data_IF_319832267196
#
_entry.id   IF_319832267196
#
_cell.length_a   1.000
_cell.length_b   1.000
_cell.length_c   1.000
_cell.angle_alpha   90.00
_cell.angle_beta   90.00
_cell.angle_gamma   90.00
#
_symmetry.space_group_name_H-M   'P 1'
#
loop_
_entity.id
_entity.type
_entity.pdbx_description
1 polymer ?
#
# COMPACT_ATOMS: atom_id res chain seq x y z
N UNK A 1 -26.22 8.31 -20.81
CA UNK A 1 -24.74 9.06 -20.23
C UNK A 1 -25.14 8.95 -18.61
N UNK A 2 -26.17 8.98 -17.87
CA UNK A 2 -26.53 8.79 -16.76
C UNK A 2 -25.75 7.60 -15.26
N UNK A 3 -25.92 6.39 -15.52
CA UNK A 3 -26.11 5.97 -14.33
C UNK A 3 -24.24 4.72 -14.43
N UNK A 4 -23.87 4.17 -15.84
CA UNK A 4 -22.65 4.22 -15.83
C UNK A 4 -21.46 4.78 -15.41
N UNK A 5 -21.42 6.44 -16.05
CA UNK A 5 -20.30 7.04 -15.37
C UNK A 5 -20.61 7.55 -13.83
N UNK A 6 -21.85 7.45 -13.21
CA UNK A 6 -21.78 7.56 -11.97
C UNK A 6 -21.34 5.96 -11.11
N UNK A 7 -21.75 5.35 -11.82
CA UNK A 7 -20.91 4.17 -11.39
C UNK A 7 -19.30 3.87 -11.08
N UNK A 8 -18.83 4.64 -12.28
CA UNK A 8 -17.44 4.96 -12.30
C UNK A 8 -16.81 5.91 -11.42
N UNK A 9 -17.49 6.82 -11.34
CA UNK A 9 -17.55 7.92 -10.06
C UNK A 9 -16.91 7.49 -8.47
N UNK A 10 -17.87 6.65 -8.70
CA UNK A 10 -18.39 5.74 -7.03
C UNK A 10 -16.94 4.92 -6.72
N UNK A 11 -16.61 4.00 -7.80
CA UNK A 11 -15.38 3.23 -7.65
C UNK A 11 -14.32 4.01 -7.68
N UNK A 12 -14.29 5.16 -8.38
CA UNK A 12 -13.24 6.01 -8.18
C UNK A 12 -13.08 6.99 -6.81
N UNK A 13 -14.26 7.04 -6.10
CA UNK A 13 -14.16 7.36 -5.24
C UNK A 13 -13.70 6.81 -3.93
N UNK A 14 -14.48 5.22 -3.95
CA UNK A 14 -13.65 4.14 -3.37
C UNK A 14 -12.36 3.88 -3.22
N UNK A 15 -11.31 3.67 -4.28
CA UNK A 15 -10.57 3.47 -4.88
C UNK A 15 -9.89 5.12 -3.83
N UNK A 16 -9.99 6.30 -3.94
CA UNK A 16 -9.14 7.70 -3.64
C UNK A 16 -9.73 7.25 -2.01
N UNK A 17 -10.88 6.55 -1.27
CA UNK A 17 -10.56 6.62 0.10
C UNK A 17 -9.80 5.55 0.40
N UNK A 18 -10.02 4.60 -0.01
CA UNK A 18 -8.83 3.49 0.03
C UNK A 18 -7.27 3.94 0.32
N UNK A 19 -7.18 4.80 -0.50
CA UNK A 19 -5.67 5.18 -1.19
C UNK A 19 -5.71 6.36 0.76
N UNK A 20 -6.69 6.95 0.93
CA UNK A 20 -6.54 7.90 2.19
C UNK A 20 -6.05 6.83 2.95
N UNK A 21 -7.21 5.76 3.46
CA UNK A 21 -6.54 4.97 4.55
C UNK A 21 -5.63 4.10 4.95
N UNK A 22 -4.62 4.05 3.72
CA UNK A 22 -3.41 3.39 3.61
C UNK A 22 -2.35 4.67 4.57
N UNK A 23 -2.69 5.88 4.50
CA UNK A 23 -2.10 6.90 5.34
C UNK A 23 -2.11 7.20 6.54
N UNK A 24 -2.98 6.13 7.01
CA UNK A 24 -3.39 6.42 8.71
C UNK A 24 -2.49 5.83 9.16
N UNK A 25 -1.58 5.13 8.68
CA UNK A 25 -0.26 4.77 9.71
C UNK A 25 0.63 6.22 10.18
N UNK A 26 0.46 6.99 10.30
CA UNK A 26 0.67 7.98 10.96
C UNK A 26 0.62 7.91 12.32
N UNK A 27 -0.81 7.61 12.48
CA UNK A 27 -1.89 7.61 13.70
C UNK A 27 -1.05 6.67 14.79
N UNK A 28 -0.42 5.39 14.28
CA UNK A 28 0.22 4.70 15.84
C UNK A 28 1.43 4.89 16.09
N UNK A 29 1.82 5.29 14.51
CA UNK A 29 3.52 6.31 14.81
C UNK A 29 3.38 7.13 15.69
N UNK A 30 2.49 8.13 15.68
CA UNK A 30 2.21 9.43 16.56
C UNK A 30 2.12 8.79 18.32
N UNK A 31 1.02 7.87 17.80
CA UNK A 31 0.91 6.99 19.54
C UNK A 31 2.18 6.68 20.34
N UNK A 32 2.77 6.33 19.69
CA UNK A 32 4.05 5.63 20.29
C UNK A 32 5.24 6.88 20.63
N UNK A 33 5.11 7.58 19.16
CA UNK A 33 6.09 9.11 20.03
C UNK A 33 5.77 9.77 21.43
N UNK A 34 4.68 9.81 21.03
CA UNK A 34 4.24 10.34 22.37
C UNK A 34 3.99 9.77 23.86
N UNK A 35 3.84 8.49 23.34
CA UNK A 35 3.99 7.78 24.59
C UNK A 35 5.14 7.36 25.08
N UNK A 36 6.15 6.92 24.50
CA UNK A 36 7.71 7.00 24.70
C UNK A 36 7.51 8.45 25.52
N UNK A 37 7.03 9.09 24.99
CA UNK A 37 8.21 11.04 25.38
C UNK A 37 7.25 11.03 27.19
N UNK A 38 5.78 10.20 26.97
CA UNK A 38 5.15 10.30 28.62
C UNK A 38 6.11 9.74 29.16
N UNK A 39 6.76 8.61 28.93
CA UNK A 39 6.99 7.25 30.07
C UNK A 39 8.86 7.96 30.54
N UNK A 40 8.84 9.39 30.11
CA UNK A 40 10.17 9.50 30.28
C UNK A 40 9.91 10.90 31.39
N UNK A 41 9.00 11.33 31.39
CA UNK A 41 8.75 12.48 32.30
C UNK A 41 9.12 12.13 33.64
N UNK A 42 9.80 12.84 34.51
CA UNK A 42 9.97 12.89 36.09
C UNK A 42 8.89 12.18 36.84
N UNK A 43 7.58 12.65 36.69
CA UNK A 43 6.91 12.50 37.38
C UNK A 43 5.71 10.71 36.82
N UNK A 44 6.92 10.41 35.96
CA UNK A 44 6.43 8.98 35.31
C UNK A 44 6.97 8.13 36.53
N UNK A 45 6.05 6.54 37.41
CA UNK A 45 5.79 6.23 38.27
C UNK A 45 7.19 4.91 38.00
N UNK A 46 8.82 5.53 38.50
CA UNK A 46 9.97 4.44 37.63
C UNK A 46 9.42 2.97 37.95
N UNK A 47 8.33 2.46 38.62
CA UNK A 47 8.70 0.71 38.70
C UNK A 47 7.89 0.50 37.57
N UNK A 48 7.10 1.59 37.03
CA UNK A 48 6.15 0.80 36.17
C UNK A 48 6.78 1.32 34.66
N UNK A 49 7.61 1.72 34.33
CA UNK A 49 8.34 2.67 33.19
C UNK A 49 8.82 1.20 32.01
N UNK A 50 9.34 0.24 32.80
CA UNK A 50 9.39 -1.30 31.56
C UNK A 50 8.41 -1.56 31.86
N UNK A 51 7.51 -2.20 32.46
CA UNK A 51 6.30 -2.42 31.62
C UNK A 51 5.28 -1.53 30.90
N UNK A 52 5.53 -0.70 31.11
CA UNK A 52 4.75 0.47 30.37
C UNK A 52 5.05 0.29 29.04
N UNK A 53 6.71 0.40 28.70
CA UNK A 53 6.99 0.47 27.47
C UNK A 53 7.22 -0.91 26.78
N UNK A 54 7.20 -2.21 27.67
CA UNK A 54 6.82 -3.19 27.10
C UNK A 54 5.59 -3.79 26.20
N UNK A 55 4.56 -3.07 27.18
CA UNK A 55 3.49 -3.16 26.94
C UNK A 55 2.99 -1.95 25.46
N UNK A 56 3.97 -0.89 25.58
CA UNK A 56 3.50 -0.36 24.39
C UNK A 56 4.27 -0.92 22.87
N UNK A 57 5.43 -1.22 23.39
CA UNK A 57 5.82 -2.10 22.16
C UNK A 57 5.25 -3.33 21.74
N UNK A 58 4.41 -4.22 22.35
CA UNK A 58 3.62 -5.04 22.10
C UNK A 58 2.38 -4.37 21.12
N UNK A 59 1.65 -3.28 21.64
CA UNK A 59 0.68 -2.86 20.63
C UNK A 59 1.12 -1.49 19.40
N UNK A 60 2.59 -1.21 19.70
CA UNK A 60 2.80 -0.68 18.45
C UNK A 60 3.39 -1.29 17.29
N UNK A 61 3.52 -3.00 17.77
CA UNK A 61 3.65 -4.65 17.09
C UNK A 61 2.63 -4.43 15.90
N UNK A 62 1.33 -4.48 17.30
CA UNK A 62 0.30 -5.29 16.70
C UNK A 62 -0.73 -4.04 15.69
N UNK A 63 -0.39 -3.02 16.23
CA UNK A 63 -0.65 -1.53 15.01
C UNK A 63 0.03 -1.63 13.91
N UNK A 64 1.32 -2.19 13.75
CA UNK A 64 1.65 -2.01 12.29
C UNK A 64 1.42 -3.41 11.57
N UNK A 65 1.41 -4.22 12.69
CA UNK A 65 0.66 -5.90 11.56
C UNK A 65 -0.95 -5.43 11.31
N UNK A 66 -1.63 -4.70 12.00
CA UNK A 66 -3.16 -4.72 11.69
C UNK A 66 -2.97 -3.85 10.18
N UNK A 67 -2.22 -2.57 10.61
CA UNK A 67 -2.09 -1.51 9.46
C UNK A 67 -1.67 -2.06 8.24
N UNK A 68 -0.84 -3.16 7.79
CA UNK A 68 -0.29 -4.21 7.28
C UNK A 68 -1.34 -5.11 6.65
N UNK A 69 -2.00 -5.59 6.94
CA UNK A 69 -3.10 -6.65 7.38
C UNK A 69 -4.79 -5.57 6.54
N UNK A 70 -4.40 -4.46 6.96
CA UNK A 70 -5.24 -3.71 6.36
C UNK A 70 -5.14 -3.23 4.91
N UNK A 71 -4.02 -2.87 4.55
CA UNK A 71 -3.14 -2.36 3.52
C UNK A 71 -3.02 -3.53 2.59
N UNK A 72 -3.12 -4.44 3.33
CA UNK A 72 -3.21 -6.12 1.90
C UNK A 72 -4.84 -5.76 1.62
N UNK A 73 -5.78 -5.87 2.43
CA UNK A 73 -6.93 -6.15 1.88
C UNK A 73 -7.53 -4.78 1.24
N UNK A 74 -7.07 -3.37 1.16
CA UNK A 74 -7.26 -2.15 0.86
C UNK A 74 -6.99 -2.52 -0.77
N UNK A 75 -5.67 -2.95 -0.70
CA UNK A 75 -4.58 -2.99 -2.15
C UNK A 75 -5.54 -3.98 -2.74
N UNK A 76 -6.26 -5.18 -2.43
CA UNK A 76 -6.98 -6.52 -2.92
C UNK A 76 -7.83 -5.80 -3.87
N UNK A 77 -8.88 -4.88 -2.70
CA UNK A 77 -10.08 -4.35 -2.93
C UNK A 77 -10.17 -3.14 -3.92
N UNK A 78 -9.10 -2.69 -4.53
CA UNK A 78 -8.29 -1.85 -5.13
C UNK A 78 -8.63 -2.32 -6.51
N UNK A 79 -7.10 -3.61 -6.60
CA UNK A 79 -7.13 -4.52 -7.73
C UNK A 79 -8.49 -4.86 -8.04
N UNK A 80 -9.48 -5.31 -7.27
CA UNK A 80 -10.31 -6.10 -7.73
C UNK A 80 -11.15 -5.23 -8.60
N UNK A 81 -11.29 -3.70 -8.41
CA UNK A 81 -12.31 -2.96 -8.88
C UNK A 81 -11.69 -2.75 -10.62
N UNK A 82 -10.61 -3.09 -11.25
CA UNK A 82 -10.04 -3.31 -12.41
C UNK A 82 -10.96 -3.81 -13.83
N UNK A 83 -11.13 -4.89 -13.00
CA UNK A 83 -12.12 -5.53 -14.13
C UNK A 83 -13.58 -4.92 -14.59
N UNK A 84 -14.24 -4.04 -13.65
CA UNK A 84 -15.12 -4.00 -13.96
C UNK A 84 -15.20 -2.46 -14.15
N UNK A 85 -14.02 -1.77 -13.88
CA UNK A 85 -13.63 -0.15 -14.15
C UNK A 85 -13.45 -0.35 -15.65
N UNK A 86 -12.61 -1.30 -16.89
CA UNK A 86 -11.96 -1.13 -17.37
C UNK A 86 -13.43 -2.17 -18.58
N UNK A 87 -14.26 -2.54 -18.23
CA UNK A 87 -15.48 -2.70 -18.82
C UNK A 87 -16.24 -1.77 -19.10
N UNK A 88 -16.92 -0.48 -18.04
CA UNK A 88 -17.09 0.84 -18.18
C UNK A 88 -16.21 1.28 -19.06
N UNK A 89 -15.19 1.64 -18.86
CA UNK A 89 -14.34 2.38 -19.50
C UNK A 89 -14.57 1.80 -21.19
N UNK A 90 -14.37 0.91 -21.43
CA UNK A 90 -14.63 0.37 -22.86
C UNK A 90 -16.02 0.86 -23.39
N UNK A 91 -17.03 0.72 -22.82
CA UNK A 91 -18.38 1.50 -23.15
C UNK A 91 -17.98 2.77 -23.45
N UNK A 92 -17.52 3.94 -22.22
CA UNK A 92 -17.28 5.02 -22.49
C UNK A 92 -16.50 5.93 -23.13
N UNK A 93 -15.07 4.99 -23.94
CA UNK A 93 -14.25 5.34 -24.71
C UNK A 93 -13.42 5.97 -24.06
N UNK A 94 -13.04 5.83 -22.60
CA UNK A 94 -12.47 5.94 -21.67
C UNK A 94 -11.09 5.06 -21.36
N UNK A 95 -9.80 5.85 -21.35
CA UNK A 95 -8.74 4.89 -20.93
C UNK A 95 -7.57 4.95 -20.00
N UNK A 96 -8.51 5.42 -18.52
CA UNK A 96 -7.66 6.06 -17.26
C UNK A 96 -7.30 4.77 -16.90
N UNK A 97 -8.14 3.96 -16.17
CA UNK A 97 -8.21 2.73 -15.57
C UNK A 97 -7.15 1.40 -16.25
N UNK A 98 -7.34 1.30 -17.69
CA UNK A 98 -6.83 1.26 -18.80
C UNK A 98 -5.40 0.97 -18.58
N UNK A 99 -5.38 2.10 -19.05
CA UNK A 99 -3.44 2.85 -18.72
C UNK A 99 -3.37 2.42 -17.68
N UNK A 100 -3.71 3.01 -16.49
CA UNK A 100 -3.26 2.15 -15.60
C UNK A 100 -2.73 1.03 -15.24
N UNK A 101 -4.18 -0.35 -15.16
CA UNK A 101 -3.65 -1.66 -15.51
C UNK A 101 -2.54 -2.18 -16.33
N UNK A 102 -2.34 -1.82 -17.62
CA UNK A 102 -1.76 -2.08 -18.03
C UNK A 102 -0.35 -1.57 -17.93
N UNK A 103 0.07 -0.61 -17.46
CA UNK A 103 1.41 0.12 -16.41
C UNK A 103 1.71 -1.14 -15.32
N UNK A 104 1.09 -2.16 -14.67
CA UNK A 104 1.09 -2.34 -13.72
C UNK A 104 0.79 -3.90 -13.38
N UNK A 105 0.79 -4.24 -14.85
CA UNK A 105 0.63 -5.76 -15.48
C UNK A 105 2.12 -6.00 -15.30
N UNK A 106 2.00 -7.82 -14.88
CA UNK A 106 2.79 -8.07 -14.65
C UNK A 106 4.15 -8.43 -16.01
N UNK A 107 5.26 -8.45 -16.05
CA UNK A 107 5.99 -7.86 -17.15
C UNK A 107 6.14 -9.41 -18.48
N UNK A 108 5.59 -10.16 -17.69
CA UNK A 108 5.14 -11.49 -18.54
C UNK A 108 4.18 -11.56 -19.16
N UNK A 109 2.81 -10.90 -18.31
CA UNK A 109 1.81 -10.61 -19.49
C UNK A 109 1.90 -9.48 -20.38
N UNK A 110 2.46 -8.72 -19.78
CA UNK A 110 2.58 -7.29 -20.47
C UNK A 110 3.40 -7.64 -22.11
N UNK A 111 4.32 -8.30 -21.78
CA UNK A 111 5.09 -9.08 -22.78
C UNK A 111 4.38 -9.74 -24.03
N UNK A 112 3.58 -10.27 -23.54
CA UNK A 112 2.03 -11.54 -24.47
C UNK A 112 1.77 -10.23 -25.07
N UNK A 113 0.90 -9.61 -24.70
CA UNK A 113 0.20 -9.09 -25.31
C UNK A 113 0.86 -7.67 -26.21
N UNK A 114 2.16 -7.13 -25.70
CA UNK A 114 2.49 -6.86 -26.66
C UNK A 114 3.12 -7.39 -28.00
N UNK A 115 3.59 -8.65 -27.69
CA UNK A 115 4.13 -9.50 -29.25
C UNK A 115 2.56 -9.87 -29.76
N UNK A 116 0.84 -9.72 -29.60
CA UNK A 116 0.25 -10.35 -29.99
C UNK A 116 -0.37 -8.88 -30.92
N UNK A 117 0.23 -7.69 -30.65
CA UNK A 117 0.02 -6.40 -31.25
C UNK A 117 1.36 -6.22 -31.96
N UNK A 118 1.94 -6.81 -32.35
CA UNK A 118 3.47 -6.85 -33.39
C UNK A 118 4.56 -6.19 -32.35
N UNK A 119 4.55 -5.49 -30.79
CA UNK A 119 5.46 -4.94 -30.24
C UNK A 119 6.83 -5.80 -29.30
N UNK A 120 7.74 -5.79 -30.73
CA UNK A 120 8.77 -6.43 -29.85
C UNK A 120 9.74 -5.92 -28.36
N UNK A 121 9.21 -5.02 -28.32
CA UNK A 121 9.97 -4.15 -26.61
C UNK A 121 8.86 -4.54 -25.58
N UNK A 122 9.85 -5.23 -24.74
CA UNK A 122 8.80 -5.80 -23.36
C UNK A 122 9.11 -4.13 -22.31
N UNK A 123 8.94 -3.37 -22.71
CA UNK A 123 8.77 -1.84 -21.94
C UNK A 123 8.11 -0.47 -23.24
N UNK A 124 6.92 -1.05 -23.40
CA UNK A 124 6.10 -0.45 -24.85
C UNK A 124 5.42 0.67 -23.63
N UNK A 125 5.21 1.96 -24.10
CA UNK A 125 4.30 2.35 -23.05
C UNK A 125 2.70 2.39 -23.99
N UNK A 126 1.75 2.96 -23.33
CA UNK A 126 0.64 2.76 -23.59
C UNK A 126 -0.01 3.08 -24.58
N UNK A 127 0.39 4.42 -25.01
CA UNK A 127 0.13 5.02 -26.47
C UNK A 127 0.30 4.36 -27.16
N UNK A 128 1.45 3.84 -27.31
CA UNK A 128 1.63 3.02 -28.11
C UNK A 128 1.35 1.79 -28.40
N UNK A 129 1.02 1.12 -27.37
CA UNK A 129 0.31 0.07 -26.83
C UNK A 129 -1.37 -0.18 -27.85
N UNK A 130 -1.87 0.71 -27.46
CA UNK A 130 -2.92 1.46 -27.84
C UNK A 130 -3.20 1.61 -29.63
N UNK A 131 -2.09 2.55 -30.01
CA UNK A 131 -2.19 2.70 -31.61
C UNK A 131 -1.84 1.52 -32.14
N UNK A 132 -1.02 0.62 -31.55
CA UNK A 132 -1.11 -0.84 -32.45
C UNK A 132 -2.24 -1.58 -32.39
N UNK A 133 -3.07 -1.97 -31.12
CA UNK A 133 -3.85 -2.62 -30.69
C UNK A 133 -4.90 -2.04 -31.96
N UNK A 134 -5.23 -0.37 -31.77
CA UNK A 134 -6.30 0.07 -32.64
C UNK A 134 -6.56 -0.60 -33.79
N UNK A 135 -5.25 -0.16 -34.57
CA UNK A 135 -4.94 -0.78 -36.03
C UNK A 135 -5.34 -2.30 -36.59
N UNK A 136 -5.58 -3.30 -35.72
CA UNK A 136 -6.31 -4.88 -35.78
C UNK A 136 -7.49 -4.76 -35.57
N UNK A 137 -7.99 -3.59 -34.71
CA UNK A 137 -9.63 -3.90 -34.71
C UNK A 137 -9.65 -2.33 -33.55
N UNK A 138 -10.59 -1.80 -33.46
CA UNK A 138 -11.41 -0.18 -32.68
C UNK A 138 -11.50 -1.05 -31.50
N UNK A 139 -10.73 -0.57 -29.93
CA UNK A 139 -10.87 -0.99 -28.94
C UNK A 139 -10.39 -2.55 -28.40
N UNK A 140 -9.64 -2.94 -29.20
CA UNK A 140 -8.93 -4.34 -28.67
C UNK A 140 -8.06 -4.12 -27.82
N UNK A 141 -7.76 -2.81 -27.67
CA UNK A 141 -6.74 -2.80 -26.24
C UNK A 141 -7.69 -3.26 -24.97
N UNK A 142 -8.65 -3.16 -24.50
CA UNK A 142 -9.42 -3.47 -24.01
C UNK A 142 -9.68 -5.10 -23.81
N UNK A 143 -10.05 -4.99 -25.08
CA UNK A 143 -10.66 -6.53 -24.78
C UNK A 143 -9.27 -7.85 -24.57
N UNK A 144 -8.20 -7.50 -24.73
CA UNK A 144 -6.82 -7.84 -24.35
C UNK A 144 -6.32 -8.11 -22.98
N UNK A 145 -6.68 -6.74 -22.43
CA UNK A 145 -6.59 -6.86 -20.69
C UNK A 145 -7.64 -6.89 -20.29
N UNK A 146 -8.58 -6.75 -20.63
CA UNK A 146 -9.94 -7.92 -20.00
C UNK A 146 -9.98 -9.09 -19.72
N UNK A 147 -9.25 -9.84 -20.97
CA UNK A 147 -8.76 -11.07 -21.30
C UNK A 147 -7.94 -11.36 -19.84
N UNK A 148 -6.90 -11.01 -19.87
CA UNK A 148 -5.71 -11.43 -18.52
C UNK A 148 -6.21 -11.06 -17.48
N UNK A 149 -7.00 -9.91 -17.62
CA UNK A 149 -7.81 -10.11 -16.06
C UNK A 149 -8.99 -11.38 -15.59
N UNK A 150 -9.60 -11.69 -16.59
CA UNK A 150 -10.76 -12.71 -16.14
C UNK A 150 -9.85 -13.78 -16.24
N UNK A 151 -8.76 -14.02 -16.91
CA UNK A 151 -8.09 -14.92 -16.48
C UNK A 151 -7.00 -15.37 -15.32
N UNK A 152 -6.88 -14.06 -14.97
CA UNK A 152 -5.62 -14.01 -13.76
C UNK A 152 -6.02 -13.53 -12.51
N UNK A 153 -6.66 -12.01 -12.60
CA UNK A 153 -7.55 -11.42 -11.69
C UNK A 153 -6.51 -10.84 -11.04
N UNK A 154 -6.20 -10.90 -9.24
CA UNK A 154 -5.26 -10.08 -8.73
C UNK A 154 -3.64 -11.15 -9.29
N UNK A 155 -3.21 -11.89 -9.84
CA UNK A 155 -2.46 -12.48 -9.90
C UNK A 155 -1.57 -12.28 -11.28
N UNK A 156 -2.46 -11.39 -11.98
CA UNK A 156 -2.25 -10.17 -13.12
C UNK A 156 -0.83 -9.31 -13.29
N UNK A 157 -1.03 -8.82 -11.96
CA UNK A 157 -0.74 -7.75 -11.65
C UNK A 157 0.67 -7.78 -10.32
N UNK A 158 1.56 -6.69 -10.69
CA UNK A 158 3.07 -6.12 -9.54
C UNK A 158 2.26 -5.74 -8.44
N UNK A 159 3.06 -6.40 -7.41
CA UNK A 159 2.84 -6.04 -6.19
C UNK A 159 3.56 -4.80 -6.14
N UNK A 160 2.30 -4.11 -5.71
CA UNK A 160 2.17 -2.44 -5.48
C UNK A 160 3.29 -2.06 -3.79
N UNK A 161 4.37 -2.06 -4.21
CA UNK A 161 5.39 -1.55 -3.28
C UNK A 161 5.40 -2.08 -1.61
N UNK A 162 4.70 -3.39 -2.04
CA UNK A 162 4.06 -4.40 -0.64
C UNK A 162 5.25 -4.67 -0.16
N UNK A 163 6.18 -4.67 -0.66
CA UNK A 163 7.77 -5.13 -0.35
C UNK A 163 8.37 -3.25 0.50
N UNK A 164 8.23 -2.76 -0.15
CA UNK A 164 8.66 -1.42 0.32
C UNK A 164 7.96 -1.15 2.16
N UNK A 165 6.58 -1.52 1.65
CA UNK A 165 6.12 -0.82 3.37
C UNK A 165 6.24 -2.52 4.33
N UNK A 166 6.19 -3.32 3.52
CA UNK A 166 6.54 -4.66 4.75
C UNK A 166 8.12 -4.24 5.04
N UNK A 167 8.95 -3.81 4.36
CA UNK A 167 10.65 -3.54 5.09
C UNK A 167 10.18 -2.10 5.69
N UNK A 168 9.76 -1.25 5.52
CA UNK A 168 9.63 -0.11 6.28
C UNK A 168 8.86 -0.61 7.44
N UNK A 169 7.68 -0.88 7.44
CA UNK A 169 6.93 -1.67 8.75
C UNK A 169 7.92 -1.98 9.50
N UNK A 170 8.57 -3.62 9.12
CA UNK A 170 9.76 -3.88 9.99
C UNK A 170 10.95 -3.07 10.54
N UNK A 171 11.29 -2.52 9.66
CA UNK A 171 12.44 -1.40 10.21
C UNK A 171 11.77 -0.52 11.35
N UNK A 172 10.43 0.39 11.15
CA UNK A 172 10.31 0.82 12.27
C UNK A 172 9.79 0.07 13.46
N UNK A 173 9.49 -0.87 13.85
CA UNK A 173 8.82 -2.17 14.96
C UNK A 173 10.80 -2.61 15.34
N UNK A 174 11.47 -2.98 14.35
CA UNK A 174 13.07 -3.27 15.03
C UNK A 174 13.42 -1.93 15.73
N UNK A 175 13.62 -0.91 14.37
CA UNK A 175 14.06 0.22 14.79
C UNK A 175 13.85 0.84 16.84
N UNK A 176 12.46 0.67 16.94
CA UNK A 176 11.75 0.80 18.23
C UNK A 176 12.21 -0.09 19.27
N UNK A 177 12.20 -1.48 19.04
CA UNK A 177 13.29 -2.88 19.92
C UNK A 177 14.26 -2.43 20.20
N UNK A 178 15.11 -1.68 19.18
CA UNK A 178 16.93 -1.86 19.42
C UNK A 178 16.70 -0.59 20.30
N UNK A 179 15.96 0.84 20.07
CA UNK A 179 16.01 1.43 20.94
C UNK A 179 15.74 1.43 22.28
N UNK A 180 14.61 0.16 22.61
CA UNK A 180 13.91 -0.08 23.78
C UNK A 180 15.27 -1.21 24.40
N UNK A 181 15.97 -1.69 23.64
CA UNK A 181 17.07 -2.42 24.40
C UNK A 181 18.67 -1.48 24.54
N UNK A 182 18.81 -0.58 23.90
CA UNK A 182 19.71 0.42 24.39
C UNK A 182 19.25 0.99 25.34
N UNK A 183 18.19 1.99 25.27
CA UNK A 183 18.38 2.68 26.33
C UNK A 183 17.41 2.39 27.95
N UNK A 184 16.66 1.01 27.41
CA UNK A 184 16.18 0.33 28.66
C UNK A 184 16.96 -0.72 29.25
N UNK A 185 17.93 -1.35 28.50
CA UNK A 185 18.82 -2.40 28.79
C UNK A 185 20.34 -1.69 29.68
N UNK A 186 20.62 -1.09 28.26
CA UNK A 186 21.93 -0.75 28.18
C UNK A 186 22.50 0.46 29.48
N UNK A 187 21.18 1.21 29.43
CA UNK A 187 21.53 2.42 30.29
C UNK A 187 20.30 2.56 31.28
N UNK A 188 20.16 1.31 32.08
CA UNK A 188 18.97 1.91 33.52
C UNK A 188 19.30 3.53 33.84
N UNK A 189 20.61 3.62 34.27
CA UNK A 189 20.73 4.94 34.80
C UNK A 189 20.91 6.22 34.40
N UNK A 190 20.94 6.03 32.64
CA UNK A 190 20.04 7.36 32.06
C UNK A 190 18.74 7.48 32.33
N UNK A 191 17.88 7.08 32.28
CA UNK A 191 16.65 6.81 32.88
C UNK A 191 16.25 7.36 34.60
N UNK A 192 17.17 7.28 35.32
CA UNK A 192 17.64 8.12 36.53
C UNK A 192 18.31 9.41 36.33
N UNK A 193 17.93 10.48 36.20
CA UNK A 193 18.03 11.78 36.12
C UNK A 193 17.94 11.91 37.74
N UNK A 194 19.29 11.85 37.99
CA UNK A 194 19.94 12.05 39.53
C UNK A 194 19.16 12.64 40.46
N UNK A 195 18.43 11.95 41.44
CA UNK A 195 18.37 12.43 42.32
C UNK A 195 19.34 11.99 43.72
N UNK A 196 20.61 13.26 43.36
CA UNK A 196 21.63 13.70 43.91
C UNK A 196 21.40 14.48 44.48
N UNK A 197 20.71 14.36 46.15
CA UNK A 197 20.28 15.80 47.24
C UNK A 197 21.07 16.61 47.19
N UNK A 198 20.83 18.09 47.65
CA UNK A 198 21.39 19.24 48.56
C UNK A 198 21.52 18.51 49.78
#
# INVERSE_FOLDING_TARGET
>A
MTDEYAELQKLRALWSKAIIQRDYIFIPLVLGIVSVSLSQLPNFPPEWRFVFLVFEGILLTFAMAYWRYLTRMTDKGIVGLYGRMMELEKKDGMDTQTQYYYRYLKDEHRGKINKEVGLEKDNVNFSKFREMSTKIKEGYHYDLLLGIWNDLEFNSVKPRGHEIHNAFAISLIVAYWVTFAIFGLAFPDAVLIETVNP
#
